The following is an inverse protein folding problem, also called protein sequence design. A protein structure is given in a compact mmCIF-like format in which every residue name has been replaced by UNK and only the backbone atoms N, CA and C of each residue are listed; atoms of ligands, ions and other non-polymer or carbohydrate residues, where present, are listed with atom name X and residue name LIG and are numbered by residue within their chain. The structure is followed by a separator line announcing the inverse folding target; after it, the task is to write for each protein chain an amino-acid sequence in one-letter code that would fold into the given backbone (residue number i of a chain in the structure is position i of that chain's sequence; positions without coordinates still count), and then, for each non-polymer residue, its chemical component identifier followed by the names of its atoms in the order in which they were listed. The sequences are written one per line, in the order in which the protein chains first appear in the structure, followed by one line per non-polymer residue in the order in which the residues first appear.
data_IF_535118512514
#
_entry.id   IF_535118512514
#
_cell.length_a   1.000
_cell.length_b   1.000
_cell.length_c   1.000
_cell.angle_alpha   90.00
_cell.angle_beta   90.00
_cell.angle_gamma   90.00
#
_symmetry.space_group_name_H-M   'P 1'
#
loop_
_entity.id
_entity.type
_entity.pdbx_description
1 polymer ?
#
# COMPACT_ATOMS: atom_id res chain seq x y z
N UNK A 1 -73.64 -2.31 16.80
CA UNK A 1 -72.48 -1.49 16.36
C UNK A 1 -71.49 -1.88 16.71
N UNK A 2 -70.87 -2.54 17.66
CA UNK A 2 -69.67 -3.10 18.51
C UNK A 2 -68.80 -4.05 17.63
N UNK A 3 -69.35 -5.06 16.80
CA UNK A 3 -68.38 -6.11 15.97
C UNK A 3 -68.12 -5.82 14.56
N UNK A 4 -68.45 -4.77 14.42
CA UNK A 4 -67.54 -3.96 12.71
C UNK A 4 -66.18 -3.36 13.29
N UNK A 5 -66.49 -2.71 14.71
CA UNK A 5 -65.77 -2.08 15.43
C UNK A 5 -64.49 -2.86 15.37
N UNK A 6 -64.74 -3.75 16.07
CA UNK A 6 -63.50 -4.96 16.10
C UNK A 6 -63.22 -5.47 15.30
N UNK A 7 -63.29 -5.76 14.34
CA UNK A 7 -62.87 -6.33 13.03
C UNK A 7 -61.97 -4.99 12.27
N UNK A 8 -62.71 -3.73 12.94
CA UNK A 8 -61.81 -2.92 11.61
C UNK A 8 -60.25 -2.74 12.44
N UNK A 9 -60.16 -2.74 13.85
CA UNK A 9 -59.35 -2.70 14.54
C UNK A 9 -58.32 -3.92 14.22
N UNK A 10 -58.60 -4.94 14.28
CA UNK A 10 -58.17 -6.23 13.56
C UNK A 10 -57.74 -6.33 12.41
N UNK A 11 -58.16 -5.91 11.68
CA UNK A 11 -57.89 -6.08 10.26
C UNK A 11 -56.73 -4.66 9.99
N UNK A 12 -56.80 -3.36 10.77
CA UNK A 12 -55.75 -2.30 10.52
C UNK A 12 -54.35 -2.86 11.17
N UNK A 13 -54.58 -3.67 12.55
CA UNK A 13 -53.50 -4.08 12.88
C UNK A 13 -52.43 -5.15 12.05
N UNK A 14 -53.62 -6.07 11.53
CA UNK A 14 -52.41 -7.61 10.36
C UNK A 14 -52.14 -6.49 9.38
N UNK A 15 -52.67 -5.40 8.61
CA UNK A 15 -52.64 -4.85 7.74
C UNK A 15 -51.25 -4.01 8.05
N UNK A 16 -51.13 -3.15 9.55
CA UNK A 16 -50.17 -2.87 9.68
C UNK A 16 -48.60 -3.65 9.94
N UNK A 17 -49.03 -4.92 10.35
CA UNK A 17 -47.86 -6.21 10.65
C UNK A 17 -47.54 -6.65 9.18
N UNK A 18 -48.18 -6.74 8.24
CA UNK A 18 -48.07 -6.92 6.98
C UNK A 18 -47.25 -5.65 5.96
N UNK A 19 -47.20 -4.95 6.38
CA UNK A 19 -46.65 -4.01 5.73
C UNK A 19 -45.50 -3.44 6.42
N UNK A 20 -45.35 -3.78 7.92
CA UNK A 20 -43.72 -4.19 8.62
C UNK A 20 -42.90 -4.96 7.99
N UNK A 21 -43.60 -6.45 8.17
CA UNK A 21 -42.96 -7.63 7.68
C UNK A 21 -43.01 -6.97 6.08
N UNK A 22 -43.54 -6.62 5.38
CA UNK A 22 -43.05 -6.58 3.55
C UNK A 22 -41.70 -5.70 3.56
N UNK A 23 -42.22 -4.41 5.05
CA UNK A 23 -40.93 -3.34 4.54
C UNK A 23 -39.39 -3.73 4.87
N UNK A 24 -39.43 -5.30 5.67
CA UNK A 24 -38.38 -6.02 6.25
C UNK A 24 -37.78 -7.06 5.08
N UNK A 25 -38.77 -7.39 4.02
CA UNK A 25 -38.30 -8.21 3.20
C UNK A 25 -38.36 -7.32 2.37
N UNK A 26 -38.33 -6.05 1.76
CA UNK A 26 -38.00 -5.36 0.59
C UNK A 26 -36.56 -4.63 1.06
N UNK A 27 -36.47 -4.87 2.12
CA UNK A 27 -35.18 -3.72 2.82
C UNK A 27 -33.55 -4.72 2.82
N UNK A 28 -33.65 -5.80 2.89
CA UNK A 28 -32.87 -6.86 3.43
C UNK A 28 -31.29 -7.21 2.32
N UNK A 29 -31.45 -6.38 0.84
CA UNK A 29 -29.93 -6.69 0.47
C UNK A 29 -29.88 -5.65 -0.75
N UNK A 30 -30.71 -4.64 -1.32
CA UNK A 30 -30.97 -3.37 -1.95
C UNK A 30 -30.49 -2.36 -2.01
N UNK A 31 -30.56 -2.01 -0.42
CA UNK A 31 -30.61 -0.70 0.14
C UNK A 31 -29.17 -0.52 0.71
N UNK A 32 -28.68 -1.83 1.06
CA UNK A 32 -27.33 -1.41 1.62
C UNK A 32 -26.72 -0.92 0.72
N UNK A 33 -26.57 -1.29 -1.07
CA UNK A 33 -25.89 -0.90 -1.98
C UNK A 33 -25.72 1.14 -1.76
N UNK A 34 -26.99 1.44 -1.59
CA UNK A 34 -27.53 3.12 -2.18
C UNK A 34 -26.25 3.70 -0.63
N UNK A 35 -25.59 3.12 0.19
CA UNK A 35 -25.13 3.65 1.26
C UNK A 35 -23.66 4.21 0.62
N UNK A 36 -23.34 3.14 -0.47
CA UNK A 36 -21.68 3.24 -1.21
C UNK A 36 -21.49 4.53 -2.20
N UNK A 37 -20.53 4.50 -2.36
CA UNK A 37 -19.95 6.00 -3.34
C UNK A 37 -20.11 5.06 -4.68
N UNK A 38 -20.46 3.54 -4.99
CA UNK A 38 -20.89 3.41 -6.39
C UNK A 38 -21.78 2.27 -6.08
N UNK A 39 -22.77 1.64 -6.93
CA UNK A 39 -23.74 0.70 -7.02
C UNK A 39 -23.21 -0.54 -8.05
N UNK A 40 -23.58 -1.37 -7.57
CA UNK A 40 -23.15 -2.49 -8.57
C UNK A 40 -23.51 -2.23 -10.17
N UNK A 41 -24.44 -1.06 -10.58
CA UNK A 41 -24.45 -1.25 -11.91
C UNK A 41 -23.64 0.22 -12.45
N UNK A 42 -22.82 1.02 -11.31
CA UNK A 42 -21.80 2.02 -11.75
C UNK A 42 -20.41 1.14 -11.84
N UNK A 43 -20.53 -0.24 -10.99
CA UNK A 43 -19.65 -0.79 -10.65
C UNK A 43 -19.36 -1.50 -11.98
N UNK A 44 -20.06 -2.41 -12.08
CA UNK A 44 -20.25 -2.75 -13.64
C UNK A 44 -19.78 -2.63 -15.04
N UNK A 45 -20.45 -1.01 -14.75
CA UNK A 45 -20.41 -0.59 -15.99
C UNK A 45 -18.86 0.29 -16.26
N UNK A 46 -18.17 0.76 -15.14
CA UNK A 46 -17.20 1.34 -15.48
C UNK A 46 -16.06 0.41 -15.07
N UNK A 47 -16.29 -1.00 -14.38
CA UNK A 47 -15.34 -2.38 -14.36
C UNK A 47 -14.49 -2.07 -15.06
N UNK A 48 -13.15 -2.05 -15.16
CA UNK A 48 -12.24 -2.41 -16.32
C UNK A 48 -11.84 -4.43 -16.47
N UNK A 49 -12.20 -4.72 -17.76
CA UNK A 49 -11.87 -5.73 -17.82
C UNK A 49 -10.60 -6.36 -17.39
N UNK A 50 -9.86 -6.82 -16.68
CA UNK A 50 -8.24 -6.88 -16.49
C UNK A 50 -8.14 -8.64 -16.39
N UNK A 51 -8.84 -8.89 -17.45
CA UNK A 51 -9.24 -10.42 -17.24
C UNK A 51 -7.63 -10.93 -17.74
N UNK A 52 -6.90 -10.30 -18.29
CA UNK A 52 -5.11 -11.05 -18.83
C UNK A 52 -4.23 -10.82 -17.30
N UNK A 53 -4.36 -9.91 -16.74
CA UNK A 53 -3.08 -9.28 -15.56
C UNK A 53 -2.68 -10.35 -14.25
N UNK A 54 -4.56 -10.85 -14.30
CA UNK A 54 -4.63 -11.46 -13.07
C UNK A 54 -5.12 -12.43 -12.99
N UNK A 55 -4.85 -13.66 -14.41
CA UNK A 55 -5.23 -14.66 -14.81
C UNK A 55 -4.08 -15.98 -13.96
N UNK A 56 -5.10 -17.23 -13.57
CA UNK A 56 -4.42 -17.84 -13.26
C UNK A 56 -2.68 -18.35 -14.15
N UNK A 57 -2.98 -18.31 -14.92
CA UNK A 57 -1.92 -18.75 -16.07
C UNK A 57 -1.06 -17.61 -15.72
N UNK A 58 -0.94 -16.70 -15.66
CA UNK A 58 -0.15 -15.57 -15.65
C UNK A 58 0.33 -15.99 -14.00
N UNK A 59 -0.17 -16.19 -13.17
CA UNK A 59 0.01 -16.19 -11.61
C UNK A 59 1.21 -17.30 -11.82
N UNK A 60 0.79 -18.40 -12.33
CA UNK A 60 1.95 -19.82 -13.16
C UNK A 60 3.09 -19.18 -13.91
N UNK A 61 3.32 -18.73 -14.99
CA UNK A 61 3.77 -18.17 -15.64
C UNK A 61 5.31 -17.18 -14.25
N UNK A 62 4.73 -16.07 -14.12
CA UNK A 62 5.61 -15.40 -12.74
C UNK A 62 6.31 -16.25 -11.61
N UNK A 63 5.23 -17.35 -11.37
CA UNK A 63 5.83 -18.04 -10.46
C UNK A 63 7.47 -19.28 -10.89
N UNK A 64 7.10 -19.90 -12.56
CA UNK A 64 8.18 -20.20 -13.20
C UNK A 64 9.02 -19.36 -13.67
N UNK A 65 8.65 -18.44 -13.78
CA UNK A 65 10.12 -17.21 -14.46
C UNK A 65 10.90 -17.43 -13.25
N UNK A 66 10.37 -17.09 -11.65
CA UNK A 66 11.57 -17.40 -10.04
C UNK A 66 12.23 -18.31 -10.94
N UNK A 67 12.10 -19.58 -11.50
CA UNK A 67 13.15 -20.59 -11.45
C UNK A 67 14.69 -20.11 -12.34
N UNK A 68 14.38 -19.30 -13.31
CA UNK A 68 15.12 -18.30 -14.27
C UNK A 68 16.26 -17.65 -13.31
N UNK A 69 15.27 -16.82 -12.54
CA UNK A 69 16.19 -15.70 -11.58
C UNK A 69 16.80 -16.05 -10.51
N UNK A 70 17.80 -16.53 -10.53
CA UNK A 70 18.77 -16.77 -9.22
C UNK A 70 19.23 -18.01 -8.97
N UNK A 71 20.63 -18.02 -8.03
CA UNK A 71 21.12 -19.35 -7.40
C UNK A 71 20.30 -20.44 -6.64
N UNK A 72 20.63 -21.18 -6.91
CA UNK A 72 19.59 -22.55 -6.40
C UNK A 72 20.36 -22.93 -5.19
N UNK A 73 19.32 -23.19 -4.11
CA UNK A 73 19.56 -23.13 -2.53
C UNK A 73 19.64 -24.64 -2.72
N UNK A 74 20.97 -25.72 -2.53
CA UNK A 74 20.82 -27.00 -2.58
C UNK A 74 19.83 -27.44 -2.10
N UNK A 75 19.71 -27.17 -0.51
CA UNK A 75 18.68 -27.51 0.05
C UNK A 75 18.34 -26.53 1.29
N UNK A 76 16.95 -26.93 1.79
CA UNK A 76 16.68 -25.99 3.00
C UNK A 76 15.57 -26.60 3.68
N UNK A 77 15.77 -26.83 5.12
CA UNK A 77 14.34 -27.45 5.75
C UNK A 77 13.54 -26.30 6.36
N UNK A 78 12.20 -26.25 5.80
CA UNK A 78 10.76 -25.12 6.47
C UNK A 78 10.42 -25.93 7.75
N UNK A 79 10.05 -24.68 8.93
CA UNK A 79 9.60 -25.39 10.05
C UNK A 79 10.12 -27.05 10.84
N UNK A 80 11.24 -27.88 10.03
CA UNK A 80 11.83 -29.45 10.16
C UNK A 80 10.58 -29.96 9.73
N UNK A 81 9.79 -29.79 8.59
CA UNK A 81 8.82 -30.61 7.46
C UNK A 81 8.27 -30.49 6.44
N UNK A 82 9.08 -29.35 5.85
CA UNK A 82 9.16 -29.43 4.48
C UNK A 82 10.68 -29.15 3.80
N UNK A 83 11.46 -30.33 3.38
CA UNK A 83 12.76 -30.89 2.33
C UNK A 83 12.40 -30.44 1.22
N UNK A 84 12.74 -28.63 0.92
CA UNK A 84 12.68 -28.13 0.02
C UNK A 84 14.67 -28.88 -0.83
N UNK A 85 14.43 -28.88 -1.58
CA UNK A 85 15.73 -29.43 -2.70
C UNK A 85 15.91 -28.54 -3.87
N UNK A 86 17.10 -28.07 -4.34
CA UNK A 86 17.07 -26.99 -5.53
C UNK A 86 16.38 -26.20 -5.96
N UNK A 87 15.83 -25.34 -5.14
CA UNK A 87 15.08 -25.00 -5.04
C UNK A 87 15.45 -22.87 -5.32
N UNK A 88 14.78 -21.97 -5.87
CA UNK A 88 15.21 -20.37 -5.84
C UNK A 88 15.00 -19.66 -4.67
N UNK A 89 15.95 -19.44 -3.96
CA UNK A 89 15.46 -18.71 -2.74
C UNK A 89 14.88 -17.96 -1.89
N UNK A 90 14.28 -17.40 -3.15
CA UNK A 90 12.77 -16.34 -3.86
C UNK A 90 11.43 -17.34 -2.95
N UNK A 91 11.59 -17.87 -4.28
CA UNK A 91 10.35 -19.54 -3.71
C UNK A 91 10.47 -19.58 -2.70
N UNK A 92 11.95 -20.08 -1.58
CA UNK A 92 11.75 -20.57 -0.08
C UNK A 92 10.79 -20.07 0.91
N UNK A 93 11.56 -18.51 0.57
CA UNK A 93 10.97 -17.22 1.47
C UNK A 93 9.41 -16.79 1.47
N UNK A 94 8.81 -16.98 0.27
CA UNK A 94 7.62 -16.62 -0.18
C UNK A 94 6.74 -17.84 0.30
N UNK A 95 7.32 -19.05 -0.01
CA UNK A 95 6.67 -20.40 0.81
C UNK A 95 6.63 -19.96 2.31
N UNK A 96 7.57 -19.93 2.67
CA UNK A 96 7.89 -19.88 4.48
C UNK A 96 6.88 -18.64 4.87
N UNK A 97 6.68 -17.79 4.02
CA UNK A 97 5.54 -16.60 4.72
C UNK A 97 4.41 -17.32 4.80
N UNK A 98 4.05 -18.16 3.42
CA UNK A 98 2.84 -18.61 3.34
C UNK A 98 2.63 -19.94 4.78
N UNK A 99 2.89 -20.18 5.43
CA UNK A 99 3.44 -21.64 6.44
C UNK A 99 3.87 -21.14 7.67
N UNK A 100 4.43 -19.81 8.30
CA UNK A 100 4.66 -19.80 9.13
C UNK A 100 3.80 -18.16 9.82
N UNK A 101 3.46 -18.56 11.04
CA UNK A 101 2.91 -17.08 11.40
C UNK A 101 4.26 -16.14 12.48
N UNK A 102 3.82 -14.97 12.19
CA UNK A 102 4.74 -14.04 12.37
C UNK A 102 4.08 -13.18 13.49
N UNK A 103 4.32 -12.82 14.79
CA UNK A 103 3.30 -11.87 15.99
C UNK A 103 3.69 -10.86 15.60
N UNK A 104 2.98 -9.69 16.09
CA UNK A 104 2.67 -8.34 16.03
C UNK A 104 4.39 -7.68 15.69
N UNK A 105 5.10 -8.06 16.82
CA UNK A 105 7.00 -7.99 16.88
C UNK A 105 7.94 -8.84 15.46
N UNK A 106 7.26 -8.94 14.47
CA UNK A 106 7.86 -9.95 13.14
C UNK A 106 8.60 -11.05 13.84
N UNK A 107 8.38 -11.95 15.13
CA UNK A 107 9.29 -12.94 15.74
C UNK A 107 8.40 -14.17 14.89
N UNK A 108 8.57 -14.84 14.42
CA UNK A 108 8.44 -16.76 14.28
C UNK A 108 7.42 -16.75 14.92
N UNK A 109 6.39 -17.07 15.29
CA UNK A 109 6.02 -18.38 16.35
C UNK A 109 6.18 -19.57 16.25
N UNK A 110 6.42 -20.14 16.74
CA UNK A 110 6.64 -21.94 16.81
C UNK A 110 5.46 -22.27 15.95
N UNK A 111 6.07 -23.31 14.93
CA UNK A 111 5.04 -24.26 14.10
C UNK A 111 3.72 -23.85 14.48
N UNK A 112 2.95 -23.53 13.51
CA UNK A 112 1.51 -23.37 14.11
C UNK A 112 0.80 -24.50 13.65
N UNK A 113 -0.32 -24.50 14.80
CA UNK A 113 -0.85 -25.47 15.17
C UNK A 113 -1.64 -26.29 13.49
N UNK A 114 -2.15 -25.62 12.57
CA UNK A 114 -2.88 -25.67 11.32
C UNK A 114 -2.02 -26.14 10.29
N UNK A 115 -0.98 -25.88 10.47
CA UNK A 115 0.12 -26.70 9.42
C UNK A 115 0.44 -28.14 10.10
N UNK A 116 0.25 -28.44 11.39
CA UNK A 116 0.35 -29.91 11.80
C UNK A 116 -0.57 -30.64 11.56
N UNK A 117 -2.00 -30.00 11.07
CA UNK A 117 -2.71 -31.07 11.13
C UNK A 117 -3.12 -31.35 9.67
N UNK A 118 -2.53 -30.72 8.65
CA UNK A 118 -2.60 -30.99 7.29
C UNK A 118 -1.77 -32.41 6.78
N UNK A 119 -2.29 -32.92 6.32
CA UNK A 119 -1.45 -34.32 5.60
C UNK A 119 -0.46 -34.14 4.69
N UNK A 120 0.69 -33.65 4.82
CA UNK A 120 1.61 -33.16 4.27
C UNK A 120 2.61 -34.95 3.33
N UNK A 121 2.60 -34.79 2.25
CA UNK A 121 3.10 -35.63 1.59
C UNK A 121 4.28 -35.35 1.61
N UNK A 122 4.94 -36.41 2.19
CA UNK A 122 6.26 -36.68 2.29
C UNK A 122 7.59 -36.90 1.00
N UNK A 123 6.89 -36.92 -0.24
CA UNK A 123 7.31 -37.20 -1.31
C UNK A 123 7.98 -36.04 -1.96
N UNK A 124 7.05 -34.83 -1.23
CA UNK A 124 6.73 -33.36 -1.74
C UNK A 124 8.29 -33.15 -1.54
N UNK A 125 9.33 -32.24 -2.46
CA UNK A 125 10.42 -32.32 -2.14
C UNK A 125 10.76 -30.58 -2.91
N UNK A 126 9.75 -29.73 -3.92
CA UNK A 126 9.81 -28.65 -4.12
C UNK A 126 8.47 -27.88 -3.68
N UNK A 127 8.52 -26.06 -3.92
CA UNK A 127 7.85 -25.56 -3.59
C UNK A 127 6.51 -25.51 -3.91
N UNK A 128 6.64 -25.63 -5.66
CA UNK A 128 5.10 -26.08 -6.17
C UNK A 128 4.40 -27.49 -5.19
N UNK A 129 5.14 -28.33 -5.71
CA UNK A 129 4.66 -29.44 -4.65
C UNK A 129 3.23 -29.35 -3.36
N UNK A 130 4.48 -28.91 -2.78
CA UNK A 130 3.45 -28.31 -1.43
C UNK A 130 2.74 -28.13 -1.63
N UNK A 131 2.82 -26.79 -2.42
CA UNK A 131 1.18 -25.35 -2.86
C UNK A 131 0.25 -25.97 -3.21
N UNK A 132 0.32 -27.37 -4.08
CA UNK A 132 -0.49 -28.31 -4.64
C UNK A 132 -1.02 -28.98 -3.42
N UNK A 133 -0.31 -29.04 -2.80
CA UNK A 133 -0.38 -30.58 -1.47
C UNK A 133 -1.10 -29.59 -0.77
N UNK A 134 -0.69 -28.62 -0.28
CA UNK A 134 -1.52 -27.84 1.40
C UNK A 134 -2.43 -26.34 0.94
N UNK A 135 -3.02 -25.79 0.11
CA UNK A 135 -3.58 -25.24 -0.82
C UNK A 135 -4.82 -25.49 -1.54
N UNK A 136 -4.90 -26.82 -2.02
CA UNK A 136 -5.93 -27.52 -3.16
C UNK A 136 -5.62 -26.74 -4.31
N UNK A 137 -5.14 -27.25 -5.22
CA UNK A 137 -5.03 -27.25 -6.63
C UNK A 137 -4.00 -25.97 -7.06
N UNK A 138 -4.51 -24.99 -7.92
CA UNK A 138 -4.11 -23.82 -8.23
C UNK A 138 -4.15 -22.82 -7.22
N UNK A 139 -4.63 -22.44 -6.09
CA UNK A 139 -4.90 -21.86 -5.04
C UNK A 139 -3.21 -21.05 -4.29
N UNK A 140 -2.82 -22.39 -4.36
CA UNK A 140 -1.49 -22.06 -3.35
C UNK A 140 -0.40 -21.48 -4.30
N UNK A 141 -0.60 -21.41 -5.52
CA UNK A 141 0.36 -20.35 -6.86
C UNK A 141 -0.50 -19.15 -6.65
N UNK A 142 -1.68 -19.04 -6.37
CA UNK A 142 -2.22 -17.56 -6.46
C UNK A 142 -1.82 -16.94 -5.15
N UNK A 143 -2.01 -17.57 -4.01
CA UNK A 143 -1.31 -17.22 -2.54
C UNK A 143 -0.26 -16.85 -3.05
N UNK A 144 0.56 -17.81 -3.60
CA UNK A 144 2.25 -17.36 -3.80
C UNK A 144 2.53 -16.15 -4.63
N UNK A 145 1.60 -15.66 -5.35
CA UNK A 145 1.79 -14.65 -6.46
C UNK A 145 1.38 -13.04 -5.33
N UNK A 146 -0.17 -13.56 -4.98
CA UNK A 146 -0.04 -12.38 -3.94
C UNK A 146 0.71 -11.87 -2.64
N UNK A 147 1.57 -12.83 -2.67
CA UNK A 147 2.31 -12.58 -1.51
C UNK A 147 4.14 -12.18 -1.87
N UNK A 148 4.29 -12.90 -3.44
CA UNK A 148 5.62 -12.44 -3.74
C UNK A 148 5.43 -10.83 -4.38
N UNK A 149 3.98 -11.00 -4.83
CA UNK A 149 4.11 -9.35 -5.57
C UNK A 149 3.89 -8.27 -5.25
N UNK A 150 2.91 -8.61 -3.98
CA UNK A 150 2.42 -7.62 -3.47
C UNK A 150 2.93 -7.30 -1.74
N UNK A 151 3.40 -8.51 -1.44
CA UNK A 151 3.84 -8.80 0.00
C UNK A 151 2.66 -9.47 0.79
N UNK A 152 1.68 -9.26 0.06
CA UNK A 152 0.30 -9.39 1.18
C UNK A 152 -0.18 -10.69 1.44
N UNK A 153 -0.13 -12.09 2.90
CA UNK A 153 -0.53 -13.13 3.13
C UNK A 153 -2.03 -13.42 3.40
N UNK A 154 -2.20 -14.26 2.64
CA UNK A 154 -4.09 -14.45 2.30
C UNK A 154 -3.43 -16.41 2.70
N UNK A 155 -2.61 -17.31 3.49
CA UNK A 155 -3.07 -18.58 4.10
C UNK A 155 -3.23 -18.06 5.21
N UNK A 156 -4.67 -19.22 5.25
CA UNK A 156 -5.69 -19.48 5.99
C UNK A 156 -4.26 -20.48 7.46
N UNK A 157 -2.99 -20.62 7.12
CA UNK A 157 -2.32 -21.72 7.59
C UNK A 157 -1.55 -21.00 8.80
N UNK A 158 -1.36 -19.59 8.63
CA UNK A 158 -0.80 -18.61 9.67
C UNK A 158 -1.48 -17.49 10.78
N UNK A 159 -2.99 -18.24 10.70
CA UNK A 159 -4.13 -17.44 11.32
C UNK A 159 -5.10 -18.75 11.92
N UNK A 160 -5.28 -18.19 13.09
CA UNK A 160 -5.90 -19.08 13.66
C UNK A 160 -7.81 -19.50 13.17
N UNK A 161 -8.39 -17.29 13.34
CA UNK A 161 -9.80 -17.85 13.08
C UNK A 161 -10.02 -17.60 11.42
N UNK A 162 -8.93 -18.35 10.68
CA UNK A 162 -9.15 -17.51 9.24
C UNK A 162 -9.80 -18.86 8.70
N UNK A 163 -10.26 -19.43 7.44
CA UNK A 163 -10.49 -20.08 6.34
C UNK A 163 -9.41 -19.90 5.24
N UNK A 164 -9.53 -20.63 4.45
CA UNK A 164 -8.61 -20.98 3.29
C UNK A 164 -9.66 -19.96 1.84
N UNK A 165 -9.26 -18.67 1.43
CA UNK A 165 -9.76 -18.30 0.43
C UNK A 165 -10.26 -18.99 -0.90
N UNK A 166 -11.20 -19.17 -1.38
CA UNK A 166 -11.17 -19.68 -3.15
C UNK A 166 -10.77 -19.20 -3.97
N UNK A 167 -10.59 -19.92 -5.16
CA UNK A 167 -9.95 -19.38 -6.42
C UNK A 167 -10.86 -17.70 -6.64
N UNK A 168 -11.84 -17.85 -6.70
CA UNK A 168 -12.56 -16.60 -7.37
C UNK A 168 -12.51 -15.52 -5.82
N UNK A 169 -12.18 -15.54 -4.72
CA UNK A 169 -12.07 -14.76 -3.66
C UNK A 169 -10.49 -14.36 -3.88
N UNK A 170 -9.84 -15.25 -4.22
CA UNK A 170 -8.05 -14.70 -4.67
C UNK A 170 -8.24 -13.96 -5.72
N UNK A 171 -8.39 -14.37 -7.12
CA UNK A 171 -8.99 -13.36 -8.35
C UNK A 171 -9.39 -11.99 -8.02
N UNK A 172 -10.50 -12.06 -7.03
CA UNK A 172 -10.95 -10.46 -6.44
C UNK A 172 -9.79 -9.82 -5.29
N UNK A 173 -9.43 -10.21 -4.66
CA UNK A 173 -8.02 -9.52 -4.51
C UNK A 173 -7.18 -9.31 -5.12
N UNK A 174 -6.39 -10.09 -6.04
CA UNK A 174 -5.65 -9.90 -7.12
C UNK A 174 -5.88 -8.95 -8.12
N UNK A 175 -6.94 -8.91 -8.59
CA UNK A 175 -8.00 -7.76 -9.46
C UNK A 175 -7.95 -6.77 -8.82
N UNK A 176 -8.03 -6.41 -7.66
CA UNK A 176 -8.20 -5.10 -6.91
C UNK A 176 -6.96 -4.74 -6.63
N UNK A 177 -5.65 -5.16 -6.67
CA UNK A 177 -4.45 -5.01 -6.62
C UNK A 177 -3.59 -4.71 -7.61
N UNK A 178 -3.84 -5.28 -9.31
CA UNK A 178 -3.58 -5.04 -10.16
C UNK A 178 -3.89 -3.87 -10.90
N UNK A 179 -5.05 -3.26 -10.25
CA UNK A 179 -5.95 -2.13 -10.60
C UNK A 179 -5.51 -1.27 -9.54
N UNK A 180 -4.65 -0.82 -8.78
CA UNK A 180 -4.54 -0.42 -7.59
C UNK A 180 -2.82 0.03 -8.16
N UNK A 181 -2.56 1.75 -8.32
CA UNK A 181 -1.30 2.38 -8.94
C UNK A 181 -0.25 1.24 -7.91
N UNK A 182 1.29 1.04 -8.72
CA UNK A 182 1.70 0.05 -8.17
C UNK A 182 2.58 1.16 -7.03
N UNK A 183 2.84 2.47 -6.76
CA UNK A 183 2.82 3.22 -5.33
C UNK A 183 2.07 2.83 -4.19
N UNK A 184 0.94 2.21 -4.88
CA UNK A 184 0.25 2.44 -3.47
C UNK A 184 0.06 0.89 -3.03
N UNK A 185 0.40 -0.25 -3.51
CA UNK A 185 0.38 -1.92 -3.76
C UNK A 185 1.84 -1.94 -2.18
N UNK A 186 2.63 -1.32 -1.96
CA UNK A 186 3.62 -1.35 -1.21
C UNK A 186 3.42 -1.55 0.36
N UNK A 187 2.90 -3.04 0.30
CA UNK A 187 2.57 -3.50 1.95
C UNK A 187 3.77 -3.50 2.51
N UNK A 188 3.66 -3.46 4.01
CA UNK A 188 4.89 -4.25 4.63
C UNK A 188 5.07 -5.81 4.19
N UNK A 189 6.46 -6.34 3.95
CA UNK A 189 6.83 -8.14 3.89
C UNK A 189 5.91 -8.58 4.84
N UNK A 190 4.45 -9.38 3.78
CA UNK A 190 3.80 -10.57 4.48
C UNK A 190 3.05 -9.77 5.42
N UNK A 191 2.64 -8.94 4.67
CA UNK A 191 1.63 -8.24 5.53
C UNK A 191 0.00 -9.28 5.59
N UNK A 192 -0.72 -9.12 6.83
CA UNK A 192 -1.69 -9.80 6.60
C UNK A 192 -2.89 -9.77 5.57
N UNK A 193 -3.95 -10.60 5.36
CA UNK A 193 -5.11 -10.13 4.71
C UNK A 193 -6.46 -11.68 4.62
N UNK A 194 -7.14 -11.21 5.38
CA UNK A 194 -7.80 -12.28 6.00
C UNK A 194 -9.07 -12.42 5.38
N UNK A 195 -9.58 -14.05 5.54
CA UNK A 195 -10.80 -14.61 5.56
C UNK A 195 -10.74 -15.34 6.73
N UNK A 196 -12.34 -14.44 7.21
CA UNK A 196 -12.10 -15.24 8.96
C UNK A 196 -12.95 -16.50 8.25
N UNK A 197 -13.37 -17.52 9.28
CA UNK A 197 -14.18 -18.54 9.04
C UNK A 197 -16.07 -18.29 9.14
N UNK A 198 -16.37 -19.39 7.70
CA UNK A 198 -17.45 -19.51 7.88
C UNK A 198 -18.32 -19.46 9.09
N UNK A 199 -19.21 -18.43 9.25
CA UNK A 199 -20.37 -18.33 10.60
C UNK A 199 -19.53 -17.15 11.48
N UNK A 200 -18.35 -16.46 11.55
CA UNK A 200 -17.96 -15.89 12.03
C UNK A 200 -18.86 -14.20 11.83
N UNK A 201 -19.99 -14.13 11.91
CA UNK A 201 -21.25 -13.20 11.59
C UNK A 201 -20.92 -11.65 12.08
N UNK A 202 -19.98 -11.30 10.80
CA UNK A 202 -19.63 -9.66 10.96
C UNK A 202 -21.48 -8.93 11.19
N UNK A 203 -22.43 -9.88 11.55
CA UNK A 203 -23.70 -9.27 10.94
C UNK A 203 -24.03 -8.42 10.10
N UNK A 204 -23.52 -9.00 8.90
CA UNK A 204 -23.89 -8.22 7.38
C UNK A 204 -22.26 -7.27 7.08
N UNK A 205 -21.55 -7.22 8.23
CA UNK A 205 -20.05 -6.37 7.78
C UNK A 205 -19.30 -7.26 6.57
N UNK A 206 -18.82 -6.82 6.00
CA UNK A 206 -18.23 -7.54 4.40
C UNK A 206 -16.79 -7.85 5.10
N UNK A 207 -16.18 -6.31 4.99
CA UNK A 207 -14.66 -6.21 6.01
C UNK A 207 -14.81 -5.30 6.42
N UNK A 208 -13.35 -4.94 6.92
CA UNK A 208 -13.09 -3.88 8.02
C UNK A 208 -11.54 -3.31 7.59
N UNK A 209 -11.40 -2.10 8.39
CA UNK A 209 -10.27 -1.55 8.05
C UNK A 209 -8.79 -2.02 8.27
N UNK A 210 -8.38 -3.63 9.06
CA UNK A 210 -7.21 -4.17 9.21
C UNK A 210 -7.73 -5.53 7.89
N UNK A 211 -8.07 -5.14 6.87
CA UNK A 211 -8.05 -6.00 5.89
C UNK A 211 -8.92 -7.12 6.15
N UNK A 212 -9.69 -7.22 6.95
CA UNK A 212 -10.77 -8.34 6.83
C UNK A 212 -11.25 -9.25 6.47
N UNK A 213 -11.80 -9.93 5.95
CA UNK A 213 -13.25 -10.22 4.65
C UNK A 213 -13.78 -11.10 5.94
N UNK A 214 -15.29 -11.37 5.76
CA UNK A 214 -16.53 -11.99 6.61
C UNK A 214 -17.12 -12.86 5.29
N UNK A 215 -18.23 -13.60 5.49
CA UNK A 215 -19.02 -14.48 4.68
C UNK A 215 -19.82 -13.47 3.38
N UNK A 216 -20.34 -12.88 4.24
CA UNK A 216 -20.90 -11.74 3.53
C UNK A 216 -20.31 -10.72 2.14
N UNK A 217 -18.97 -10.49 2.40
CA UNK A 217 -17.72 -10.13 1.07
C UNK A 217 -17.90 -11.49 0.11
N UNK A 218 -17.71 -12.85 0.68
CA UNK A 218 -17.37 -13.82 -0.42
C UNK A 218 -18.57 -14.29 -0.74
N UNK A 219 -19.94 -13.72 -0.34
CA UNK A 219 -21.55 -14.12 -1.35
C UNK A 219 -21.49 -12.72 -2.22
N UNK A 220 -21.14 -11.30 -1.76
CA UNK A 220 -20.79 -10.58 -2.56
C UNK A 220 -20.68 -10.94 -3.94
N UNK A 221 -21.73 -10.12 -5.21
CA UNK A 221 -21.00 -10.09 -6.64
C UNK A 221 -19.43 -9.72 -6.77
N UNK A 222 -18.47 -9.78 -7.69
CA UNK A 222 -17.01 -9.60 -7.71
C UNK A 222 -16.52 -8.39 -7.93
N UNK A 223 -17.57 -7.33 -8.61
CA UNK A 223 -17.23 -6.51 -8.95
C UNK A 223 -17.51 -5.51 -7.33
N UNK A 224 -18.49 -5.73 -6.62
CA UNK A 224 -18.57 -5.52 -5.31
C UNK A 224 -17.28 -5.67 -4.15
N UNK A 225 -17.47 -7.37 -3.90
CA UNK A 225 -15.71 -8.18 -3.45
C UNK A 225 -14.64 -6.62 -3.99
N UNK A 226 -13.95 -6.65 -5.14
CA UNK A 226 -13.16 -5.60 -5.91
C UNK A 226 -13.58 -4.27 -5.04
N UNK A 227 -14.66 -3.19 -5.40
CA UNK A 227 -15.25 -2.44 -4.45
C UNK A 227 -14.50 -2.11 -3.34
N UNK A 228 -15.25 -3.30 -2.38
CA UNK A 228 -14.91 -3.20 -0.69
C UNK A 228 -13.34 -3.74 -0.54
N UNK A 229 -12.70 -4.84 -1.11
CA UNK A 229 -11.16 -4.64 -0.96
C UNK A 229 -10.68 -3.40 -1.11
N UNK A 230 -10.62 -2.75 -2.55
CA UNK A 230 -10.04 -0.74 -2.58
C UNK A 230 -10.09 -0.05 -1.50
N UNK A 231 -11.86 0.02 -1.19
CA UNK A 231 -11.75 1.25 0.16
C UNK A 231 -10.86 0.24 1.57
N UNK A 232 -10.99 -1.02 1.64
CA UNK A 232 -10.36 -1.42 3.17
C UNK A 232 -8.62 -0.92 2.80
N UNK A 233 -8.30 -1.50 1.33
CA UNK A 233 -6.89 -1.18 1.26
C UNK A 233 -6.71 0.31 1.62
N UNK A 234 -7.48 1.16 0.93
CA UNK A 234 -7.58 2.86 1.38
C UNK A 234 -7.30 3.21 2.38
N UNK A 235 -7.86 2.74 3.74
CA UNK A 235 -7.60 2.60 5.02
C UNK A 235 -6.18 2.11 5.44
N UNK A 236 -5.82 1.25 4.63
CA UNK A 236 -4.24 1.03 4.60
C UNK A 236 -3.03 2.20 3.69
N UNK A 237 -3.54 2.36 2.78
CA UNK A 237 -2.75 3.94 2.02
C UNK A 237 -2.76 4.78 2.57
N UNK A 238 -4.32 5.51 3.49
CA UNK A 238 -4.20 6.82 4.77
C UNK A 238 -2.99 6.40 5.39
N UNK A 239 -3.09 5.36 6.32
CA UNK A 239 -1.98 4.53 7.50
C UNK A 239 -0.48 4.81 7.27
N UNK A 240 0.13 4.88 5.30
CA UNK A 240 1.03 4.56 5.57
C UNK A 240 1.71 5.85 5.19
N UNK A 241 1.18 7.08 5.31
CA UNK A 241 1.67 7.99 5.16
C UNK A 241 1.56 8.65 6.67
N UNK A 242 2.75 8.95 6.97
CA UNK A 242 3.38 9.26 8.19
C UNK A 242 2.14 9.91 9.24
N UNK A 243 1.65 11.27 9.28
CA UNK A 243 0.63 11.67 9.46
C UNK A 243 -0.62 10.72 8.59
N UNK A 244 -1.33 9.78 9.28
CA UNK A 244 -2.22 9.25 8.17
C UNK A 244 -3.23 10.49 7.37
N UNK A 245 -2.79 9.78 5.93
CA UNK A 245 -3.54 10.36 5.53
C UNK A 245 -5.04 11.12 5.62
N UNK A 246 -5.86 10.36 6.23
CA UNK A 246 -7.50 10.03 6.73
C UNK A 246 -7.65 11.21 8.28
N UNK A 247 -6.64 11.46 8.65
CA UNK A 247 -6.81 12.29 9.39
C UNK A 247 -5.43 13.57 9.07
N UNK A 248 -5.26 13.84 8.69
CA UNK A 248 -4.09 15.08 7.60
C UNK A 248 -5.39 16.56 8.32
N UNK A 249 -4.64 17.76 8.05
CA UNK A 249 -5.41 18.97 8.23
C UNK A 249 -6.16 18.90 6.97
N UNK A 250 -5.33 18.82 5.95
CA UNK A 250 -5.47 19.02 4.50
C UNK A 250 -7.04 18.38 4.16
N UNK A 251 -7.12 16.85 4.45
CA UNK A 251 -8.01 16.35 4.26
C UNK A 251 -9.22 16.35 5.13
N UNK A 252 -9.44 16.75 6.89
CA UNK A 252 -10.16 17.31 7.45
C UNK A 252 -10.41 18.68 7.21
N UNK A 253 -9.97 19.68 6.69
CA UNK A 253 -10.46 20.60 5.99
C UNK A 253 -11.79 20.88 5.14
N UNK A 254 -11.58 19.95 3.96
CA UNK A 254 -12.17 19.50 3.02
C UNK A 254 -13.56 19.26 3.66
N UNK A 255 -14.39 18.46 4.13
CA UNK A 255 -15.53 18.72 4.86
C UNK A 255 -15.82 19.31 6.00
N UNK A 256 -14.62 20.10 6.60
CA UNK A 256 -14.85 20.84 8.06
C UNK A 256 -15.01 19.59 8.76
N UNK A 257 -14.00 18.42 9.18
CA UNK A 257 -14.08 17.37 10.08
C UNK A 257 -13.90 18.05 11.63
N UNK A 258 -14.77 17.83 12.31
CA UNK A 258 -14.60 18.52 14.05
C UNK A 258 -14.87 17.41 14.73
N UNK A 259 -13.52 16.66 15.59
CA UNK A 259 -13.98 15.62 16.56
C UNK A 259 -14.51 16.54 17.85
N UNK A 260 -15.34 15.80 18.24
CA UNK A 260 -16.21 16.20 19.51
C UNK A 260 -15.89 15.53 20.15
N UNK A 261 -15.68 14.53 20.25
CA UNK A 261 -14.89 13.30 21.13
C UNK A 261 -13.86 12.49 20.83
N UNK A 262 -13.25 11.47 21.39
CA UNK A 262 -12.23 10.88 21.18
C UNK A 262 -12.61 10.01 20.42
N UNK A 263 -12.76 9.95 18.52
CA UNK A 263 -12.86 9.14 17.61
C UNK A 263 -14.29 9.42 17.13
N UNK A 264 -15.00 10.07 17.69
CA UNK A 264 -16.36 11.00 17.25
C UNK A 264 -16.50 12.52 16.54
N UNK A 265 -16.85 11.81 15.20
CA UNK A 265 -16.93 12.77 14.21
C UNK A 265 -17.85 13.63 13.96
N UNK A 266 -17.80 14.60 13.38
CA UNK A 266 -18.60 15.56 12.65
C UNK A 266 -18.62 16.36 11.45
N UNK A 267 -19.10 16.14 10.66
CA UNK A 267 -18.58 17.06 9.31
C UNK A 267 -19.58 18.24 9.60
N UNK A 268 -18.57 19.47 9.07
CA UNK A 268 -19.27 20.87 9.15
C UNK A 268 -20.03 21.17 7.42
N UNK A 269 -19.71 20.29 6.23
CA UNK A 269 -20.32 20.28 5.72
C UNK A 269 -21.09 19.04 4.95
N UNK A 270 -22.24 19.25 4.99
CA UNK A 270 -23.27 17.91 5.25
C UNK A 270 -23.23 17.44 3.30
N UNK A 271 -22.99 17.98 2.20
CA UNK A 271 -23.07 17.94 0.85
C UNK A 271 -21.56 17.36 0.12
N UNK A 272 -20.45 17.77 1.03
CA UNK A 272 -19.69 16.92 0.23
C UNK A 272 -19.00 15.58 0.30
N UNK A 273 -20.46 14.52 0.64
CA UNK A 273 -20.02 13.23 0.51
C UNK A 273 -20.27 12.45 -0.66
N UNK A 274 -19.59 11.36 -1.02
CA UNK A 274 -19.59 10.50 -2.38
C UNK A 274 -21.14 9.47 -1.84
N UNK A 275 -21.50 9.31 -0.34
CA UNK A 275 -22.14 8.15 -0.09
C UNK A 275 -22.49 8.35 1.77
N UNK A 276 -23.58 7.80 1.99
CA UNK A 276 -23.90 7.90 3.45
C UNK A 276 -22.83 7.31 4.43
N UNK A 277 -22.23 6.46 4.04
CA UNK A 277 -21.52 5.86 4.40
C UNK A 277 -20.05 6.44 5.10
N UNK A 278 -19.42 7.23 4.05
CA UNK A 278 -18.49 8.45 3.44
C UNK A 278 -19.10 9.65 4.53
N UNK A 279 -19.85 9.85 5.05
CA UNK A 279 -20.41 10.81 6.25
C UNK A 279 -20.15 10.18 7.67
N UNK A 280 -20.18 9.31 7.79
CA UNK A 280 -19.73 8.77 9.32
C UNK A 280 -18.42 9.12 9.68
N UNK A 281 -17.46 8.97 9.25
CA UNK A 281 -16.20 9.90 9.63
C UNK A 281 -15.27 10.19 8.46
N UNK A 282 -14.57 11.17 9.03
CA UNK A 282 -12.88 11.54 8.37
C UNK A 282 -11.93 10.08 7.35
N UNK A 283 -12.13 9.08 8.18
CA UNK A 283 -11.47 7.37 7.70
C UNK A 283 -12.07 6.77 6.84
N UNK A 284 -13.82 6.76 6.76
CA UNK A 284 -14.82 6.23 5.99
C UNK A 284 -14.55 7.17 4.80
N UNK A 285 -14.89 8.22 4.64
CA UNK A 285 -15.08 9.40 3.96
C UNK A 285 -13.46 9.26 3.07
N UNK A 286 -12.47 9.20 3.74
CA UNK A 286 -10.85 9.00 2.48
C UNK A 286 -11.42 7.81 1.77
N UNK A 287 -12.02 6.69 2.44
CA UNK A 287 -11.97 5.12 1.88
C UNK A 287 -13.11 4.90 0.59
N UNK A 288 -13.92 5.90 1.18
CA UNK A 288 -14.97 5.76 -0.06
C UNK A 288 -15.05 6.96 -1.19
N UNK A 289 -14.07 7.97 -0.42
CA UNK A 289 -13.54 8.81 -1.95
C UNK A 289 -12.69 8.36 -2.50
N UNK A 290 -12.02 7.02 -2.07
CA UNK A 290 -10.66 6.96 -2.82
C UNK A 290 -11.43 5.79 -3.72
N UNK A 291 -12.39 5.20 -3.36
CA UNK A 291 -13.15 4.59 -4.68
C UNK A 291 -14.02 4.58 -5.24
N UNK A 292 -14.80 5.73 -4.90
CA UNK A 292 -15.61 7.03 -5.76
C UNK A 292 -14.90 7.51 -6.87
N UNK A 293 -13.22 7.52 -6.36
CA UNK A 293 -12.63 8.50 -7.64
C UNK A 293 -11.85 7.26 -8.55
N UNK A 294 -11.51 5.78 -8.07
CA UNK A 294 -11.32 5.00 -9.14
C UNK A 294 -12.76 4.50 -9.83
N UNK A 295 -13.35 4.31 -9.33
CA UNK A 295 -14.95 3.36 -9.85
C UNK A 295 -15.81 4.67 -10.55
N UNK A 296 -16.04 5.94 -10.15
CA UNK A 296 -17.28 6.78 -10.35
C UNK A 296 -16.90 8.12 -10.31
N UNK A 297 -15.49 8.53 -11.18
CA UNK A 297 -14.79 9.97 -10.75
C UNK A 297 -15.45 10.80 -11.08
N UNK A 298 -15.90 10.99 -12.15
CA UNK A 298 -16.90 12.30 -12.58
C UNK A 298 -18.27 12.38 -11.25
N UNK A 299 -18.56 11.31 -10.72
CA UNK A 299 -19.69 11.44 -9.44
C UNK A 299 -18.78 12.13 -8.33
N UNK A 300 -17.69 12.11 -7.87
CA UNK A 300 -16.62 12.68 -7.26
C UNK A 300 -16.62 14.15 -7.00
N UNK A 301 -16.14 14.04 -8.75
CA UNK A 301 -15.63 15.72 -9.41
C UNK A 301 -16.73 16.68 -8.99
N UNK A 302 -18.16 16.11 -9.41
CA UNK A 302 -19.74 16.84 -9.77
C UNK A 302 -19.78 16.95 -7.83
N UNK A 303 -19.33 16.37 -7.02
CA UNK A 303 -20.32 15.81 -5.39
C UNK A 303 -19.20 16.97 -4.79
N UNK A 304 -17.81 16.91 -5.17
CA UNK A 304 -16.51 17.70 -4.69
C UNK A 304 -15.15 17.84 -5.55
N UNK A 305 -15.20 18.93 -6.11
CA UNK A 305 -13.92 19.03 -7.26
C UNK A 305 -12.72 18.97 -6.18
N UNK A 306 -13.38 19.81 -4.70
CA UNK A 306 -11.69 19.77 -3.61
C UNK A 306 -11.28 18.13 -3.63
N UNK A 307 -11.72 17.05 -3.27
CA UNK A 307 -12.06 15.75 -3.15
C UNK A 307 -11.55 15.62 -4.38
N UNK A 308 -11.41 15.58 -5.19
CA UNK A 308 -11.24 14.99 -6.37
C UNK A 308 -9.86 15.47 -6.52
N UNK A 309 -9.41 16.65 -6.39
CA UNK A 309 -8.34 17.50 -6.77
C UNK A 309 -7.11 17.08 -5.50
N UNK A 310 -7.72 16.53 -4.90
CA UNK A 310 -7.00 15.68 -3.59
C UNK A 310 -6.32 14.33 -3.89
N UNK A 311 -7.62 13.65 -4.39
CA UNK A 311 -6.92 11.97 -4.78
C UNK A 311 -6.37 12.14 -5.82
N UNK A 312 -5.96 13.02 -6.77
CA UNK A 312 -5.71 13.43 -8.54
C UNK A 312 -4.31 13.75 -8.15
N UNK A 313 -3.79 14.38 -7.15
CA UNK A 313 -2.80 15.15 -6.58
C UNK A 313 -1.63 14.54 -5.85
N UNK A 314 -2.56 14.45 -4.59
CA UNK A 314 -1.61 13.89 -3.14
C UNK A 314 -1.92 12.15 -3.09
N UNK A 315 -2.80 11.72 -3.52
CA UNK A 315 -2.68 9.95 -3.66
C UNK A 315 -2.40 9.31 -4.64
N UNK A 316 -2.90 9.62 -5.69
CA UNK A 316 -2.58 8.75 -7.14
C UNK A 316 -1.83 9.87 -8.09
N UNK A 317 -0.42 10.24 -7.49
CA UNK A 317 0.34 10.61 -8.54
C UNK A 317 0.27 11.71 -9.63
N UNK A 318 -1.06 12.28 -9.45
CA UNK A 318 -1.60 12.68 -11.04
C UNK A 318 -2.53 11.68 -11.78
N UNK A 319 -2.74 10.75 -11.48
CA UNK A 319 -3.01 9.55 -12.14
C UNK A 319 -5.05 9.59 -11.87
N UNK A 320 -5.89 9.62 -13.53
CA UNK A 320 -6.91 10.21 -13.81
C UNK A 320 -7.50 9.16 -14.49
N UNK A 321 -8.94 8.81 -13.41
CA UNK A 321 -9.73 7.38 -14.06
C UNK A 321 -10.44 7.92 -14.92
N UNK A 322 -10.98 8.92 -15.34
CA UNK A 322 -11.80 9.39 -16.70
C UNK A 322 -12.04 8.94 -17.28
N UNK A 323 -11.44 7.98 -18.22
CA UNK A 323 -11.25 6.84 -19.40
C UNK A 323 -11.91 5.52 -18.80
N UNK A 324 -12.53 4.76 -19.03
CA UNK A 324 -12.59 3.32 -19.09
C UNK A 324 -11.70 2.47 -19.57
N UNK A 325 -10.73 3.09 -19.45
CA UNK A 325 -9.40 2.22 -20.08
C UNK A 325 -8.35 2.35 -18.76
N UNK A 326 -8.24 0.73 -18.92
CA UNK A 326 -7.38 -0.20 -17.85
C UNK A 326 -5.90 0.17 -17.74
N UNK A 327 -5.68 0.64 -18.68
CA UNK A 327 -3.67 0.50 -19.26
C UNK A 327 -3.59 1.99 -18.30
N UNK A 328 -3.12 2.31 -17.37
CA UNK A 328 -1.90 2.78 -16.77
C UNK A 328 -0.94 3.25 -17.88
N UNK A 329 -1.53 4.40 -18.12
CA UNK A 329 0.11 5.12 -18.78
C UNK A 329 0.82 5.69 -18.28
N UNK A 330 1.70 4.57 -18.54
CA UNK A 330 3.29 5.00 -17.54
C UNK A 330 3.69 6.23 -17.51
N UNK A 331 2.81 7.63 -18.15
CA UNK A 331 3.23 8.72 -18.25
C UNK A 331 3.33 10.40 -17.77
N UNK A 332 3.23 9.63 -16.39
CA UNK A 332 2.57 10.60 -15.29
C UNK A 332 4.10 10.50 -14.79
N UNK A 333 5.07 10.15 -14.15
CA UNK A 333 6.13 10.17 -13.84
C UNK A 333 6.83 11.80 -13.33
N UNK A 334 6.57 12.33 -15.01
CA UNK A 334 7.42 13.62 -14.79
C UNK A 334 6.47 14.77 -14.50
N UNK A 335 4.89 14.79 -14.30
CA UNK A 335 4.21 15.70 -14.09
C UNK A 335 4.01 15.75 -12.25
N UNK A 336 4.32 14.82 -11.61
CA UNK A 336 4.45 14.76 -10.34
C UNK A 336 5.86 15.38 -9.38
N UNK A 337 7.30 14.86 -10.29
CA UNK A 337 8.12 16.00 -10.30
C UNK A 337 8.04 17.38 -10.17
N UNK A 338 7.03 17.78 -11.31
CA UNK A 338 6.92 19.41 -11.41
C UNK A 338 6.16 19.90 -10.71
N UNK A 339 4.64 19.02 -10.24
CA UNK A 339 3.96 19.56 -8.80
C UNK A 339 4.22 19.88 -7.67
N UNK A 340 5.20 18.34 -6.95
CA UNK A 340 6.10 18.24 -6.27
C UNK A 340 6.88 19.78 -6.26
N UNK A 341 7.64 19.98 -6.91
CA UNK A 341 8.61 20.79 -7.02
C UNK A 341 8.46 22.02 -6.62
N UNK A 342 7.03 22.55 -7.30
CA UNK A 342 5.88 23.69 -7.41
C UNK A 342 6.11 23.86 -5.51
N UNK A 343 5.12 22.97 -5.35
CA UNK A 343 4.14 22.84 -4.02
C UNK A 343 5.38 22.69 -2.61
N UNK A 344 6.75 21.60 -2.98
CA UNK A 344 7.78 22.42 -2.44
C UNK A 344 8.09 23.54 -1.90
N UNK A 345 8.66 24.75 -3.50
CA UNK A 345 9.08 25.39 -3.38
C UNK A 345 8.06 26.44 -2.39
N UNK A 346 6.76 26.40 -2.33
CA UNK A 346 6.07 27.24 -1.03
C UNK A 346 5.96 26.68 -0.04
N UNK A 347 5.68 25.17 0.60
CA UNK A 347 5.86 24.91 1.56
C UNK A 347 7.48 25.07 1.94
N UNK A 348 8.82 25.27 1.35
CA UNK A 348 9.91 25.41 1.74
C UNK A 348 10.06 27.05 2.06
N UNK A 349 9.41 27.80 1.18
CA UNK A 349 9.58 29.09 1.11
C UNK A 349 8.63 30.07 2.61
N UNK A 350 8.12 29.40 2.90
CA UNK A 350 7.00 29.38 4.37
C UNK A 350 7.38 28.46 5.46
N UNK A 351 8.17 27.62 5.52
CA UNK A 351 8.56 26.91 6.65
C UNK A 351 10.25 27.32 6.98
N UNK A 352 10.69 27.86 6.37
CA UNK A 352 12.24 28.27 6.93
C UNK A 352 13.13 27.02 7.12
N UNK A 353 12.87 26.00 6.69
CA UNK A 353 13.12 24.29 6.63
C UNK A 353 14.26 24.14 5.32
N UNK A 354 15.69 24.00 6.26
CA UNK A 354 16.61 23.76 5.04
C UNK A 354 17.30 22.33 5.23
N UNK A 355 16.68 21.59 3.92
CA UNK A 355 17.39 20.56 3.86
C UNK A 355 18.23 20.12 2.47
N UNK A 356 17.88 21.53 1.30
CA UNK A 356 18.59 21.35 0.24
C UNK A 356 19.69 22.69 0.06
N UNK A 357 19.93 23.90 0.61
CA UNK A 357 20.09 25.00 0.75
C UNK A 357 22.15 24.96 0.70
N UNK A 358 22.54 23.69 1.63
CA UNK A 358 23.96 23.81 1.45
C UNK A 358 25.00 23.47 0.72
N UNK A 359 24.55 22.79 -0.53
CA UNK A 359 25.02 23.23 -1.88
C UNK A 359 25.20 24.01 -2.61
N UNK A 360 24.01 24.65 -2.73
CA UNK A 360 23.60 25.89 -3.25
C UNK A 360 24.40 27.56 -2.96
N UNK A 361 24.49 27.73 -1.62
CA UNK A 361 24.61 29.14 -1.20
C UNK A 361 26.45 29.14 -1.67
N UNK A 362 27.20 28.15 -1.71
CA UNK A 362 28.13 28.25 -2.33
C UNK A 362 28.56 28.76 -3.42
N UNK A 363 27.69 28.07 -4.30
CA UNK A 363 27.71 28.32 -5.90
C UNK A 363 26.98 29.71 -6.11
N UNK A 364 26.43 29.93 -5.87
CA UNK A 364 26.13 31.36 -5.31
C UNK A 364 26.77 32.68 -5.55
N UNK A 365 27.51 32.47 -4.15
CA UNK A 365 28.44 33.03 -3.75
C UNK A 365 29.81 33.56 -5.23
N UNK A 366 29.70 32.41 -6.44
CA UNK A 366 31.05 32.79 -7.07
C UNK A 366 30.67 32.90 -8.81
N UNK A 367 29.35 33.05 -8.71
CA UNK A 367 29.09 33.60 -10.00
C UNK A 367 27.60 34.57 -9.99
N UNK A 368 27.71 35.92 -10.73
CA UNK A 368 26.38 36.32 -10.79
C UNK A 368 25.37 36.17 -12.00
N UNK A 369 26.25 35.37 -12.72
CA UNK A 369 25.11 34.77 -14.43
C UNK A 369 23.93 34.61 -13.98
N UNK A 370 22.47 34.07 -13.84
CA UNK A 370 21.38 33.59 -13.83
C UNK A 370 21.91 32.66 -14.60
N UNK A 371 21.77 32.56 -16.03
CA UNK A 371 21.66 30.99 -17.03
C UNK A 371 22.57 30.57 -16.61
N UNK A 372 23.90 30.87 -16.44
CA UNK A 372 25.12 29.77 -16.05
C UNK A 372 24.48 29.06 -14.45
N UNK A 373 24.35 29.78 -13.68
CA UNK A 373 23.16 29.15 -12.64
C UNK A 373 22.23 28.00 -12.70
N UNK A 374 20.98 27.94 -13.58
CA UNK A 374 20.47 27.42 -13.87
C UNK A 374 21.05 26.33 -14.87
N UNK A 375 21.77 26.49 -15.76
CA UNK A 375 22.43 25.38 -16.74
C UNK A 375 23.60 24.66 -15.61
N UNK A 376 23.96 25.09 -14.40
CA UNK A 376 24.89 24.33 -13.42
C UNK A 376 23.71 23.60 -12.23
N UNK A 377 22.43 23.91 -12.23
CA UNK A 377 21.02 23.28 -11.01
C UNK A 377 21.18 22.04 -12.45
N UNK A 378 20.72 22.05 -13.95
CA UNK A 378 20.22 21.15 -14.63
C UNK A 378 21.25 19.96 -14.75
N UNK A 379 22.63 20.10 -14.63
CA UNK A 379 23.62 19.28 -14.57
C UNK A 379 24.01 18.76 -13.68
N UNK A 380 23.95 19.24 -12.47
CA UNK A 380 23.74 18.31 -11.28
C UNK A 380 22.63 17.59 -10.68
N UNK A 381 21.21 17.89 -11.41
CA UNK A 381 20.64 17.29 -11.42
C UNK A 381 20.49 16.00 -12.29
N UNK A 382 20.77 16.04 -12.98
CA UNK A 382 21.17 15.03 -14.02
C UNK A 382 22.21 13.81 -13.46
N UNK A 383 23.32 14.60 -13.42
CA UNK A 383 24.70 13.53 -12.77
C UNK A 383 24.16 12.57 -11.03
N UNK A 384 23.23 13.68 -9.95
CA UNK A 384 22.81 13.20 -9.05
C UNK A 384 22.06 11.86 -9.28
N UNK A 385 21.08 12.20 -10.16
CA UNK A 385 19.91 11.21 -11.18
C UNK A 385 20.26 9.97 -11.82
N UNK A 386 21.69 10.34 -12.44
CA UNK A 386 22.33 9.45 -13.19
C UNK A 386 22.96 7.87 -12.08
N UNK A 387 23.84 8.71 -10.77
CA UNK A 387 24.20 8.18 -10.46
C UNK A 387 23.58 7.69 -9.10
N UNK A 388 22.66 7.80 -8.54
CA UNK A 388 21.05 7.72 -7.54
C UNK A 388 20.40 6.40 -8.62
N UNK A 389 20.29 7.26 -9.89
CA UNK A 389 19.67 5.58 -10.17
C UNK A 389 19.87 4.31 -9.91
N UNK A 390 21.08 3.84 -9.95
CA UNK A 390 21.86 2.33 -9.17
C UNK A 390 21.67 2.19 -7.76
N UNK A 391 21.16 3.46 -7.34
CA UNK A 391 20.95 3.43 -5.46
C UNK A 391 19.33 3.16 -4.82
N UNK A 392 19.06 2.01 -5.40
CA UNK A 392 17.68 1.48 -4.93
C UNK A 392 17.34 1.50 -3.13
N UNK A 393 17.09 2.82 -2.70
CA UNK A 393 17.15 2.60 -1.66
C UNK A 393 17.97 3.50 -0.68
N UNK A 394 17.56 5.06 -1.06
CA UNK A 394 18.11 6.41 0.24
C UNK A 394 16.72 6.89 1.00
N UNK A 395 16.68 6.46 2.28
CA UNK A 395 15.62 6.94 3.25
C UNK A 395 15.88 9.00 2.87
N UNK A 396 14.87 9.82 2.69
CA UNK A 396 15.28 11.31 2.27
C UNK A 396 15.21 11.72 4.23
N UNK A 397 16.13 11.82 4.86
CA UNK A 397 17.16 12.18 5.53
C UNK A 397 16.39 13.55 6.39
N UNK A 398 15.14 14.22 6.63
CA UNK A 398 14.66 15.48 7.04
C UNK A 398 15.71 16.01 8.49
N UNK A 399 16.62 17.02 8.65
CA UNK A 399 16.75 17.35 9.41
C UNK A 399 16.12 18.70 10.32
N UNK A 400 15.76 18.82 11.15
CA UNK A 400 15.58 19.95 11.96
C UNK A 400 16.16 20.73 12.91
N UNK A 401 16.60 22.15 12.62
CA UNK A 401 17.58 22.83 13.10
C UNK A 401 17.38 23.54 14.58
N UNK A 402 15.98 23.26 14.46
CA UNK A 402 15.57 24.11 15.99
C UNK A 402 15.85 22.96 16.88
N UNK A 403 15.43 21.88 16.84
CA UNK A 403 15.57 21.06 18.18
C UNK A 403 17.00 20.06 17.76
N UNK A 404 17.77 20.24 16.94
CA UNK A 404 19.21 19.32 16.55
C UNK A 404 18.69 18.04 15.98
N UNK A 405 17.48 17.65 15.87
CA UNK A 405 17.14 16.28 15.36
C UNK A 405 17.04 16.07 14.26
N UNK A 406 17.25 14.67 13.62
CA UNK A 406 16.57 14.32 12.82
C UNK A 406 15.52 13.18 12.71
N UNK A 407 14.84 13.93 11.57
CA UNK A 407 13.56 13.02 10.95
C UNK A 407 13.41 11.85 9.94
N UNK A 408 13.32 10.80 10.75
CA UNK A 408 13.23 8.89 9.68
C UNK A 408 11.97 8.89 9.71
N UNK A 409 11.55 8.56 8.47
CA UNK A 409 10.53 8.13 8.43
C UNK A 409 10.47 6.72 8.51
N UNK A 410 9.99 6.05 10.05
CA UNK A 410 9.73 4.54 9.64
C UNK A 410 10.54 4.08 10.53
N UNK A 411 10.57 3.03 11.24
CA UNK A 411 10.90 1.74 11.96
C UNK A 411 11.35 0.95 11.13
N UNK A 412 11.01 1.16 9.69
CA UNK A 412 12.10 0.00 8.52
C UNK A 412 13.61 0.39 8.56
N UNK A 413 13.19 2.02 8.64
CA UNK A 413 14.99 2.28 8.49
C UNK A 413 15.71 1.60 9.37
N UNK A 414 15.95 1.48 10.79
CA UNK A 414 16.21 0.85 12.35
C UNK A 414 16.92 -0.40 11.47
N UNK A 415 15.91 -1.08 10.83
CA UNK A 415 16.17 -2.53 10.76
C UNK A 415 16.70 -2.12 9.47
N UNK A 416 16.79 -1.98 8.30
CA UNK A 416 18.10 -1.94 7.30
C UNK A 416 19.10 -1.12 7.58
N UNK A 417 19.37 -0.12 8.23
CA UNK A 417 20.59 0.54 9.34
C UNK A 417 21.34 -0.89 10.11
N UNK A 418 20.25 -1.33 10.67
CA UNK A 418 21.08 -2.70 11.49
C UNK A 418 21.82 -3.41 10.27
N UNK A 419 21.05 -3.70 9.20
CA UNK A 419 21.54 -4.65 8.38
C UNK A 419 23.00 -3.96 7.41
N UNK A 420 22.78 -2.55 7.53
CA UNK A 420 23.76 -1.84 6.50
C UNK A 420 25.20 -1.65 7.77
N UNK A 421 25.16 -1.93 8.91
CA UNK A 421 26.74 -2.10 10.01
C UNK A 421 26.58 -3.27 9.47
N UNK A 422 26.23 -4.39 9.62
CA UNK A 422 26.15 -5.90 9.72
C UNK A 422 27.37 -5.97 8.41
N UNK A 423 27.06 -5.89 7.03
CA UNK A 423 27.26 -5.73 6.08
C UNK A 423 28.76 -4.62 5.82
N UNK A 424 28.82 -3.20 6.61
CA UNK A 424 29.77 -2.59 6.75
C UNK A 424 30.72 -3.03 7.54
N UNK A 425 30.23 -3.51 8.36
CA UNK A 425 31.36 -4.32 9.50
C UNK A 425 31.89 -5.51 8.83
N UNK A 426 31.41 -6.63 8.00
CA UNK A 426 32.07 -7.61 7.34
C UNK A 426 33.03 -7.08 6.25
N UNK A 427 32.28 -5.87 5.51
CA UNK A 427 32.89 -5.46 4.41
C UNK A 427 34.65 -4.35 4.98
N UNK A 428 34.64 -4.11 6.23
CA UNK A 428 35.58 -3.19 6.49
C UNK A 428 36.38 -4.36 7.74
N UNK A 429 35.86 -5.60 8.29
CA UNK A 429 37.03 -6.06 9.11
C UNK A 429 38.79 -6.43 8.34
N UNK A 430 39.32 -6.84 7.41
CA UNK A 430 40.36 -6.83 7.21
C UNK A 430 41.08 -5.56 6.93
N UNK A 431 40.30 -4.56 7.23
CA UNK A 431 40.83 -3.04 6.72
C UNK A 431 41.04 -2.25 8.52
N UNK A 432 40.77 -3.06 9.17
CA UNK A 432 40.56 -2.40 11.15
C UNK A 432 41.51 -3.66 11.47
N UNK A 433 42.51 -3.06 12.55
CA UNK A 433 43.39 -4.18 13.24
C UNK A 433 43.26 -3.56 14.32
N UNK A 434 42.18 -3.34 15.16
CA UNK A 434 42.18 -3.13 16.46
C UNK A 434 40.47 -4.10 16.92
N UNK A 435 40.78 -4.04 17.99
CA UNK A 435 39.17 -4.46 18.59
C UNK A 435 38.72 -3.34 19.21
N UNK A 436 37.46 -2.75 18.90
CA UNK A 436 36.95 -1.48 19.11
C UNK A 436 35.60 -1.81 18.92
N UNK A 437 34.79 -1.56 19.84
CA UNK A 437 33.32 -1.42 19.28
C UNK A 437 32.92 -0.48 18.66
N UNK A 438 32.16 -0.65 17.58
CA UNK A 438 31.91 0.40 16.34
C UNK A 438 30.62 1.37 17.23
N UNK A 439 30.77 2.57 17.80
CA UNK A 439 29.54 3.21 18.37
C UNK A 439 29.21 4.16 17.20
N UNK A 440 28.30 4.42 17.49
CA UNK A 440 27.22 5.14 16.15
C UNK A 440 28.05 6.90 15.44
N UNK A 441 28.84 7.06 16.57
CA UNK A 441 29.37 8.51 16.58
C UNK A 441 30.45 8.33 15.82
N UNK A 442 30.80 7.48 15.92
CA UNK A 442 32.28 6.37 14.91
C UNK A 442 31.72 6.07 13.71
N UNK A 443 30.60 5.46 13.22
CA UNK A 443 29.81 5.95 12.28
C UNK A 443 29.56 6.91 11.57
N UNK A 444 28.70 8.17 12.71
CA UNK A 444 28.86 9.50 11.99
C UNK A 444 29.89 9.94 11.69
N UNK A 445 30.88 10.11 11.90
CA UNK A 445 32.55 10.59 11.92
C UNK A 445 32.93 10.33 10.09
N UNK A 446 32.64 8.66 10.28
CA UNK A 446 33.15 7.94 9.08
C UNK A 446 31.92 8.14 7.73
N UNK A 447 30.83 8.53 8.05
CA UNK A 447 29.76 9.02 6.77
C UNK A 447 30.16 10.06 5.96
N UNK A 448 30.72 11.10 7.01
CA UNK A 448 31.33 12.61 6.34
C UNK A 448 32.72 11.90 5.93
N UNK A 449 33.42 10.68 6.13
CA UNK A 449 34.64 10.39 5.58
C UNK A 449 34.67 9.45 4.39
N UNK A 450 33.26 9.17 4.32
CA UNK A 450 32.80 7.87 3.30
C UNK A 450 31.99 9.10 1.75
N UNK A 451 31.47 10.18 2.40
CA UNK A 451 31.24 11.04 1.29
C UNK A 451 32.33 11.82 0.88
N UNK A 452 33.34 11.98 1.59
CA UNK A 452 34.61 12.12 1.07
C UNK A 452 35.18 11.77 0.05
N UNK A 453 34.80 9.82 0.29
CA UNK A 453 35.63 8.84 -0.51
C UNK A 453 34.84 8.18 -1.69
N UNK A 454 33.66 9.00 -2.14
CA UNK A 454 33.02 9.22 -3.17
C UNK A 454 33.59 10.42 -4.27
N UNK A 455 34.58 11.03 -4.05
CA UNK A 455 35.25 12.02 -4.88
C UNK A 455 34.57 13.17 -5.85
N UNK A 456 33.51 13.65 -4.89
CA UNK A 456 32.94 14.86 -5.19
C UNK A 456 33.47 16.37 -4.56
N UNK A 457 34.82 15.82 -4.24
CA UNK A 457 35.70 16.88 -4.08
C UNK A 457 36.96 17.12 -4.54
N UNK A 458 36.96 17.03 -5.87
CA UNK A 458 37.75 18.54 -6.20
C UNK A 458 36.80 19.61 -7.19
N UNK A 459 36.50 20.80 -6.11
CA UNK A 459 35.86 21.92 -6.99
C UNK A 459 36.95 22.47 -7.93
N UNK A 460 38.17 22.86 -7.85
CA UNK A 460 39.10 23.00 -8.84
C UNK A 460 39.19 22.35 -10.06
N UNK A 461 38.40 20.72 -10.29
CA UNK A 461 38.54 20.34 -11.45
C UNK A 461 36.76 20.35 -11.69
N UNK A 462 36.16 20.24 -10.97
CA UNK A 462 34.49 20.18 -11.66
C UNK A 462 34.21 21.79 -12.06
N UNK A 463 34.39 22.70 -11.64
CA UNK A 463 33.60 24.04 -11.44
C UNK A 463 34.35 24.69 -13.23
N UNK A 464 35.40 24.32 -13.52
CA UNK A 464 35.89 24.64 -15.05
C UNK A 464 35.53 23.93 -16.00
N UNK A 465 34.79 22.30 -15.78
CA UNK A 465 34.21 21.25 -16.55
C UNK A 465 32.63 21.85 -16.50
N UNK A 466 32.39 22.37 -15.83
CA UNK A 466 31.00 22.71 -15.72
C UNK A 466 30.90 23.81 -16.52
N UNK A 467 31.05 24.82 -16.08
CA UNK A 467 31.29 26.27 -16.64
C UNK A 467 31.50 25.90 -18.07
N UNK A 468 32.33 24.69 -18.26
CA UNK A 468 32.80 24.71 -19.89
C UNK A 468 31.47 24.02 -20.87
N UNK A 469 30.77 22.82 -19.73
CA UNK A 469 29.63 22.43 -20.16
C UNK A 469 28.77 23.84 -20.77
N UNK A 470 28.26 24.22 -19.52
CA UNK A 470 27.43 25.59 -19.64
C UNK A 470 27.38 26.58 -20.19
N UNK A 471 29.01 27.23 -20.94
CA UNK A 471 29.46 28.20 -21.84
C UNK A 471 29.31 27.08 -23.58
N UNK A 472 29.19 25.89 -23.56
CA UNK A 472 28.68 25.35 -24.94
C UNK A 472 27.23 25.09 -25.18
N UNK A 473 26.26 25.19 -24.28
CA UNK A 473 25.08 25.02 -24.55
C UNK A 473 24.36 26.41 -24.43
#
# INVERSE_FOLDING_TARGET
MHYKQIVMVMLRSILYRIICILSLFKFGSALAIEDYSANLKELSNNFCHYQELASPEYQYQVFKELDQSGGLVAQRDVLGQFLLKKEPSVKIDVFTNLVTRRNELGHQDKVFVKVLDRNIDKTCNSVECYLKNLFEGNTGISLFFLNYKFGLNASDLVWRNSSAPTESELLSWIKTLEITPPELTQFSGNQQLIKYQRGHDGNGVFANASIEFFDSWSSAPEEFRIYTTYHELSHQWAKSYGESLDKSKEWLSLSDWVEISRDKWRAGKEDQFVSLYAATNPSEDFAETSAAYRFVPEKLKLISEKKYKFMKFFVYGGTEFMQKTCKYKNHQKNIFSDYFKRNMKQIIMNTQEVVFFFFFDKFVYLDKNEDLLSCAESEIIKEISSKLYHAKLLPTILYNRKNQSFYFPHELVKSQIVNYEKYFSRKMKPFCPSRGEISFAYVYNNLGLYLKKFNFYNYSDFIPKLKKICERQ
#
